data_IF_793217171602
#
_entry.id   IF_793217171602
#
_cell.length_a   1.000
_cell.length_b   1.000
_cell.length_c   1.000
_cell.angle_alpha   90.00
_cell.angle_beta   90.00
_cell.angle_gamma   90.00
#
_symmetry.space_group_name_H-M   'P 1'
#
loop_
_entity.id
_entity.type
_entity.pdbx_description
1 polymer ?
#
# COMPACT_ATOMS: atom_id res chain seq x y z
N UNK A 1 27.38 -58.48 -20.79
CA UNK A 1 27.11 -59.58 -20.95
C UNK A 1 25.74 -59.05 -20.85
N UNK A 2 25.13 -59.11 -22.46
CA UNK A 2 23.76 -59.24 -22.65
C UNK A 2 22.65 -58.97 -22.15
N UNK A 3 21.30 -58.74 -22.83
CA UNK A 3 20.76 -58.00 -23.85
C UNK A 3 19.03 -57.85 -23.52
N UNK A 4 18.56 -57.26 -24.29
CA UNK A 4 17.35 -56.92 -25.36
C UNK A 4 16.22 -57.24 -24.50
N UNK A 5 14.79 -56.50 -24.36
CA UNK A 5 13.95 -55.84 -25.52
C UNK A 5 13.04 -55.34 -25.27
N UNK A 6 12.87 -54.63 -26.24
CA UNK A 6 11.46 -54.02 -26.36
C UNK A 6 10.50 -54.76 -26.59
N UNK A 7 9.30 -54.22 -26.27
CA UNK A 7 8.01 -54.05 -27.06
C UNK A 7 7.32 -52.61 -27.09
N UNK A 8 6.56 -52.24 -27.57
CA UNK A 8 5.45 -51.65 -28.48
C UNK A 8 4.17 -51.75 -28.21
N UNK A 9 3.62 -50.77 -28.46
CA UNK A 9 1.81 -50.69 -29.00
C UNK A 9 0.92 -50.44 -27.46
N UNK A 10 0.14 -50.11 -28.05
CA UNK A 10 -0.52 -48.77 -28.53
C UNK A 10 -1.93 -48.18 -27.89
N UNK A 11 -2.01 -46.92 -28.14
CA UNK A 11 -3.53 -46.49 -28.40
C UNK A 11 -4.92 -46.62 -27.46
N UNK A 12 -5.04 -45.42 -26.99
CA UNK A 12 -6.22 -44.75 -27.40
C UNK A 12 -7.53 -45.30 -26.26
N UNK A 13 -8.48 -44.11 -25.61
CA UNK A 13 -9.22 -43.73 -25.70
C UNK A 13 -9.86 -42.42 -24.76
N UNK A 14 -10.19 -41.42 -25.56
CA UNK A 14 -10.65 -40.30 -25.45
C UNK A 14 -11.85 -40.18 -24.59
N UNK A 15 -12.08 -39.72 -23.92
CA UNK A 15 -13.43 -39.54 -22.96
C UNK A 15 -13.64 -38.13 -22.82
N UNK A 16 -14.51 -37.85 -23.47
CA UNK A 16 -15.44 -36.31 -23.66
C UNK A 16 -15.50 -36.45 -22.15
N UNK A 17 -15.01 -34.56 -21.59
CA UNK A 17 -16.09 -33.53 -20.69
C UNK A 17 -17.21 -33.42 -21.41
N UNK A 18 -18.19 -34.11 -21.17
CA UNK A 18 -19.62 -33.57 -20.66
C UNK A 18 -20.32 -34.50 -19.73
N UNK A 19 -20.85 -34.76 -18.79
CA UNK A 19 -21.84 -34.53 -17.34
C UNK A 19 -21.83 -34.95 -15.78
N UNK A 20 -21.58 -34.27 -15.39
CA UNK A 20 -21.86 -34.10 -13.99
C UNK A 20 -22.58 -32.74 -13.78
N UNK A 21 -23.91 -32.92 -13.93
CA UNK A 21 -24.60 -32.10 -13.08
C UNK A 21 -26.32 -32.74 -12.82
N UNK A 22 -26.23 -33.34 -12.30
CA UNK A 22 -27.91 -33.41 -11.19
C UNK A 22 -27.66 -34.35 -10.38
N UNK A 23 -28.24 -33.37 -9.55
CA UNK A 23 -28.79 -33.99 -8.02
C UNK A 23 -27.73 -33.42 -6.71
N UNK A 24 -28.66 -32.75 -6.21
CA UNK A 24 -29.16 -32.01 -5.34
C UNK A 24 -29.27 -32.19 -3.67
N UNK A 25 -29.17 -31.39 -2.88
CA UNK A 25 -29.50 -30.75 -1.72
C UNK A 25 -29.51 -29.83 -1.28
N UNK A 26 -30.83 -29.22 -0.68
CA UNK A 26 -30.87 -27.66 -0.67
C UNK A 26 -30.03 -27.69 1.02
N UNK A 27 -29.04 -26.89 0.98
CA UNK A 27 -28.60 -26.61 2.11
C UNK A 27 -28.89 -24.52 2.21
N UNK A 28 -30.00 -23.58 2.87
CA UNK A 28 -29.32 -22.32 2.28
C UNK A 28 -28.32 -22.39 3.60
N UNK A 29 -27.20 -21.33 2.48
CA UNK A 29 -26.39 -20.57 2.72
C UNK A 29 -27.00 -19.41 1.62
N UNK A 30 -27.07 -18.24 2.14
CA UNK A 30 -27.03 -16.63 1.72
C UNK A 30 -25.67 -16.33 0.28
N UNK A 31 -26.75 -17.40 -0.76
CA UNK A 31 -25.55 -17.13 -2.09
C UNK A 31 -25.31 -15.24 -2.30
N UNK A 32 -24.22 -14.68 -1.31
CA UNK A 32 -24.19 -13.65 -2.32
C UNK A 32 -23.31 -13.40 -3.55
N UNK A 33 -24.55 -13.49 -4.72
CA UNK A 33 -24.38 -13.49 -6.12
C UNK A 33 -22.80 -12.59 -6.51
N UNK A 34 -22.06 -12.96 -6.83
CA UNK A 34 -20.77 -12.51 -7.73
C UNK A 34 -21.78 -12.55 -9.43
N UNK A 35 -22.48 -10.57 -9.36
CA UNK A 35 -23.32 -10.34 -9.73
C UNK A 35 -21.58 -10.17 -11.38
N UNK A 36 -21.63 -10.72 -12.36
CA UNK A 36 -21.01 -10.49 -13.15
C UNK A 36 -21.68 -9.10 -14.02
N UNK A 37 -21.39 -7.88 -13.61
CA UNK A 37 -21.81 -6.49 -13.82
C UNK A 37 -20.81 -6.39 -15.12
N UNK A 38 -21.96 -7.14 -16.44
CA UNK A 38 -21.94 -6.69 -17.45
C UNK A 38 -22.88 -5.53 -17.57
N UNK A 39 -22.72 -4.78 -17.78
CA UNK A 39 -23.46 -3.22 -18.84
C UNK A 39 -23.64 -2.37 -17.33
N UNK A 40 -22.47 -1.57 -16.63
CA UNK A 40 -22.99 0.30 -16.56
C UNK A 40 -21.69 0.34 -17.51
N UNK A 41 -21.77 0.77 -18.61
CA UNK A 41 -20.81 1.82 -19.27
C UNK A 41 -20.93 3.25 -18.24
N UNK A 42 -20.22 3.11 -16.97
CA UNK A 42 -19.62 4.04 -16.54
C UNK A 42 -18.09 3.84 -17.00
N UNK A 43 -17.37 4.00 -18.11
CA UNK A 43 -15.92 3.67 -18.12
C UNK A 43 -14.84 3.77 -17.07
N UNK A 44 -14.50 3.09 -16.39
CA UNK A 44 -13.53 3.02 -15.46
C UNK A 44 -12.25 4.18 -16.27
N UNK A 45 -12.10 4.82 -15.99
CA UNK A 45 -10.97 5.90 -16.54
C UNK A 45 -9.72 4.93 -17.29
N UNK A 46 -9.64 5.15 -18.80
CA UNK A 46 -8.59 4.43 -19.31
C UNK A 46 -7.24 5.25 -18.96
N UNK A 47 -5.81 4.95 -18.49
CA UNK A 47 -4.89 4.88 -18.04
C UNK A 47 -4.19 5.48 -19.54
N UNK A 48 -5.03 5.43 -20.38
CA UNK A 48 -4.42 5.24 -21.83
C UNK A 48 -3.69 6.53 -22.35
N UNK A 49 -4.63 7.81 -22.03
CA UNK A 49 -4.47 8.92 -22.52
C UNK A 49 -3.38 9.50 -21.70
N UNK A 50 -2.54 8.95 -21.78
CA UNK A 50 -1.16 9.68 -20.67
C UNK A 50 0.09 10.76 -21.42
N UNK A 51 0.49 11.22 -20.54
CA UNK A 51 1.66 12.84 -20.34
C UNK A 51 2.89 11.53 -21.48
N UNK A 52 3.76 12.39 -21.75
CA UNK A 52 4.89 11.75 -22.50
C UNK A 52 6.04 11.43 -21.14
N UNK A 53 6.63 10.40 -21.37
CA UNK A 53 7.67 9.89 -19.59
C UNK A 53 8.64 10.78 -20.08
N UNK A 54 8.77 10.95 -18.56
CA UNK A 54 9.62 11.86 -18.01
C UNK A 54 10.96 11.33 -18.37
N UNK A 55 11.78 12.23 -18.80
CA UNK A 55 13.35 11.73 -18.31
C UNK A 55 14.54 12.33 -18.06
N UNK A 56 15.37 12.64 -16.82
CA UNK A 56 15.34 13.78 -16.20
C UNK A 56 17.00 13.49 -16.36
N UNK A 57 17.77 14.32 -17.16
CA UNK A 57 19.37 14.62 -17.03
C UNK A 57 19.58 14.30 -15.77
N UNK A 58 20.85 13.41 -15.41
CA UNK A 58 21.79 13.66 -14.52
C UNK A 58 21.98 14.88 -13.48
N UNK A 59 22.40 16.14 -15.03
CA UNK A 59 23.19 17.12 -14.65
C UNK A 59 22.05 18.22 -14.17
N UNK A 60 20.68 17.65 -14.25
CA UNK A 60 19.37 19.19 -13.53
C UNK A 60 18.77 18.66 -12.43
N UNK A 61 19.03 17.40 -11.62
CA UNK A 61 18.73 17.51 -10.96
C UNK A 61 20.07 17.68 -9.06
N UNK A 62 18.57 17.93 -8.52
CA UNK A 62 19.55 18.57 -6.63
C UNK A 62 20.12 17.71 -5.98
N UNK A 63 21.47 17.07 -5.42
CA UNK A 63 21.56 16.91 -4.53
C UNK A 63 20.73 17.13 -3.17
N UNK A 64 20.24 16.36 -2.34
CA UNK A 64 20.37 17.33 -1.46
C UNK A 64 21.60 16.91 -0.22
N UNK A 65 21.94 15.69 -0.55
CA UNK A 65 22.92 15.62 0.49
C UNK A 65 24.78 16.60 0.51
N UNK A 66 24.72 16.63 -0.78
CA UNK A 66 25.67 16.94 -1.15
C UNK A 66 25.98 18.60 -1.55
N UNK A 67 24.16 19.48 -1.68
CA UNK A 67 23.65 20.75 -2.00
C UNK A 67 23.24 21.47 -0.68
N UNK A 68 22.54 20.62 -0.33
CA UNK A 68 21.96 21.08 1.42
C UNK A 68 22.93 21.07 2.47
N UNK A 69 22.43 22.02 3.07
CA UNK A 69 23.54 22.22 4.54
C UNK A 69 23.14 21.36 5.83
N UNK A 70 24.00 20.99 6.51
CA UNK A 70 24.07 19.49 7.50
C UNK A 70 23.65 20.71 8.50
N UNK A 71 22.50 20.36 9.26
CA UNK A 71 21.68 20.74 10.32
C UNK A 71 21.63 19.95 11.68
N UNK A 72 21.06 20.88 13.01
CA UNK A 72 20.50 19.68 13.89
C UNK A 72 19.29 19.74 13.63
N UNK A 73 18.52 18.43 14.05
CA UNK A 73 17.28 18.27 14.32
C UNK A 73 16.74 19.50 14.77
N UNK A 74 15.52 20.28 14.12
CA UNK A 74 14.86 21.48 14.48
C UNK A 74 13.42 20.95 15.45
N UNK A 75 13.35 19.21 14.95
CA UNK A 75 11.99 18.49 15.71
C UNK A 75 12.41 17.79 17.02
N UNK A 76 11.34 17.95 17.93
CA UNK A 76 11.29 17.22 18.95
C UNK A 76 10.05 16.03 18.65
N UNK A 77 10.01 15.02 19.45
CA UNK A 77 8.81 14.25 20.08
C UNK A 77 8.00 14.76 21.18
N UNK A 78 6.48 15.33 20.63
CA UNK A 78 5.72 15.86 21.56
C UNK A 78 4.95 14.74 22.41
N UNK A 79 4.88 13.83 22.06
CA UNK A 79 4.21 12.68 22.82
C UNK A 79 5.44 11.10 22.06
N UNK A 80 5.40 10.32 23.32
CA UNK A 80 6.08 8.93 23.15
C UNK A 80 5.27 8.00 23.63
N UNK A 81 4.62 7.12 23.31
CA UNK A 81 3.99 6.18 23.72
C UNK A 81 4.01 4.97 23.79
N UNK A 82 4.21 3.68 24.80
CA UNK A 82 5.10 2.25 25.13
C UNK A 82 3.60 1.29 24.49
N UNK A 83 3.54 0.86 23.52
CA UNK A 83 2.88 -0.47 23.34
C UNK A 83 3.46 -1.67 23.57
N UNK A 84 2.52 -3.21 23.99
CA UNK A 84 3.02 -4.69 23.84
C UNK A 84 4.05 -4.40 22.48
N UNK A 85 5.04 -5.64 22.73
CA UNK A 85 5.79 -6.16 21.28
C UNK A 85 4.31 -7.01 20.54
N UNK A 86 4.91 -6.46 19.36
CA UNK A 86 4.12 -7.38 17.95
C UNK A 86 2.82 -6.30 17.49
N UNK A 87 3.04 -5.11 18.47
CA UNK A 87 1.99 -4.07 17.72
C UNK A 87 2.77 -3.76 16.23
N UNK A 88 1.70 -3.76 15.01
CA UNK A 88 2.77 -3.10 13.82
C UNK A 88 1.22 -1.99 13.39
N UNK A 89 1.81 -0.74 13.38
CA UNK A 89 1.23 0.59 12.63
C UNK A 89 1.01 0.74 11.45
N UNK A 90 0.03 1.19 10.82
CA UNK A 90 -0.38 1.17 9.37
C UNK A 90 -0.26 2.61 9.17
N UNK A 91 -0.29 2.92 8.11
CA UNK A 91 -0.28 4.92 7.43
C UNK A 91 -1.98 4.97 7.70
N UNK A 92 -2.24 5.80 8.45
CA UNK A 92 -3.49 6.34 8.25
C UNK A 92 -3.42 8.11 8.32
N UNK A 93 -4.42 9.02 7.71
CA UNK A 93 -4.70 10.62 7.92
C UNK A 93 -4.99 11.00 9.66
N UNK A 94 -6.05 10.50 9.97
CA UNK A 94 -7.05 10.35 10.62
C UNK A 94 -6.73 10.78 12.43
N UNK A 95 -7.02 11.04 12.81
CA UNK A 95 -6.73 10.58 14.74
C UNK A 95 -6.68 9.35 15.18
N UNK A 96 -7.01 8.77 14.02
CA UNK A 96 -6.59 7.20 14.30
C UNK A 96 -5.71 6.67 13.56
N UNK A 97 -4.91 5.47 13.84
CA UNK A 97 -3.94 4.59 13.47
C UNK A 97 -4.12 3.30 13.43
N UNK A 98 -4.56 2.78 12.34
CA UNK A 98 -5.00 0.92 12.13
C UNK A 98 -3.61 0.26 12.63
N UNK A 99 -3.96 -0.97 13.41
CA UNK A 99 -3.04 -1.84 13.77
C UNK A 99 -3.33 -3.02 13.75
N UNK A 100 -1.97 -4.09 13.48
CA UNK A 100 -2.30 -5.17 13.73
C UNK A 100 -1.36 -5.76 14.56
N UNK A 101 -1.90 -6.84 15.52
CA UNK A 101 -1.20 -7.02 16.15
C UNK A 101 -0.99 -8.79 16.30
N UNK A 102 0.57 -9.02 16.38
CA UNK A 102 0.41 -10.58 16.08
C UNK A 102 0.31 -11.57 17.66
N UNK A 103 -0.18 -12.47 16.90
CA UNK A 103 -0.59 -13.92 17.65
C UNK A 103 0.62 -14.19 18.30
N UNK A 104 0.06 -15.00 19.30
CA UNK A 104 1.44 -15.80 20.55
C UNK A 104 1.76 -16.84 20.04
N UNK A 105 0.99 -17.20 18.46
CA UNK A 105 1.32 -18.43 18.17
C UNK A 105 1.33 -18.58 16.30
N UNK A 106 1.62 -19.52 15.87
CA UNK A 106 1.53 -19.17 13.95
C UNK A 106 0.77 -18.14 13.15
N UNK A 107 -0.14 -18.02 13.82
CA UNK A 107 -0.97 -16.28 13.22
C UNK A 107 -0.08 -15.80 13.31
N UNK A 108 0.36 -14.82 12.48
CA UNK A 108 1.35 -13.58 13.36
C UNK A 108 0.19 -12.14 13.09
N UNK A 109 -1.03 -12.45 12.74
CA UNK A 109 -1.45 -11.05 13.11
C UNK A 109 -3.69 -11.60 13.18
N UNK A 110 -3.64 -11.41 14.50
CA UNK A 110 -5.11 -11.73 15.33
C UNK A 110 -6.07 -10.85 15.11
N UNK A 111 -5.02 -9.49 15.88
CA UNK A 111 -6.53 -8.69 16.52
C UNK A 111 -6.21 -7.27 15.34
N UNK A 112 -7.22 -6.61 14.61
CA UNK A 112 -6.76 -5.31 14.22
C UNK A 112 -6.69 -4.60 15.81
N UNK A 113 -6.37 -3.66 15.76
CA UNK A 113 -6.74 -2.35 16.70
C UNK A 113 -6.77 -0.93 15.73
N UNK A 114 -6.87 -0.19 16.62
CA UNK A 114 -6.90 1.22 16.34
C UNK A 114 -5.92 2.11 17.57
N UNK A 115 -4.94 3.21 17.33
CA UNK A 115 -4.47 3.35 17.73
C UNK A 115 -4.69 4.99 18.04
N UNK A 116 -5.05 5.55 18.98
CA UNK A 116 -5.03 7.35 18.84
C UNK A 116 -3.96 8.30 19.07
N UNK A 117 -3.86 8.60 18.22
CA UNK A 117 -2.38 9.86 18.08
C UNK A 117 -2.59 11.05 19.30
N UNK A 118 -4.01 11.25 19.56
CA UNK A 118 -4.10 12.53 20.50
C UNK A 118 -3.95 11.91 21.98
N UNK A 119 -4.10 10.38 21.93
CA UNK A 119 -4.36 10.10 23.90
C UNK A 119 -3.19 8.89 23.82
N UNK A 120 -2.86 7.80 22.99
CA UNK A 120 -1.82 6.62 23.14
C UNK A 120 -2.73 5.65 23.48
N UNK A 121 -4.12 6.01 23.12
CA UNK A 121 -5.44 4.85 23.16
C UNK A 121 -4.67 3.51 22.52
N UNK A 122 -4.79 3.25 22.90
CA UNK A 122 -4.91 1.52 21.95
C UNK A 122 -6.27 0.55 21.84
N UNK A 123 -7.15 0.61 21.57
CA UNK A 123 -8.16 -0.07 21.33
C UNK A 123 -8.29 -1.31 19.98
N UNK A 124 -8.95 -2.24 20.49
CA UNK A 124 -9.04 -3.32 19.76
C UNK A 124 -10.66 -3.00 19.27
N UNK A 125 -10.33 -3.62 17.39
CA UNK A 125 -11.50 -3.35 16.71
C UNK A 125 -12.33 -4.94 16.45
N UNK A 126 -11.49 -5.10 16.07
CA UNK A 126 -11.82 -6.56 15.06
C UNK A 126 -11.14 -7.33 15.98
N UNK A 127 -11.61 -8.37 16.46
CA UNK A 127 -10.89 -9.49 17.56
C UNK A 127 -10.20 -10.46 17.35
N UNK A 128 -11.06 -11.08 16.09
CA UNK A 128 -10.88 -12.38 15.19
C UNK A 128 -11.47 -12.29 14.23
N UNK A 129 -10.92 -13.24 13.05
CA UNK A 129 -11.29 -13.23 11.59
C UNK A 129 -12.53 -13.06 11.84
N UNK A 130 -13.03 -13.03 11.12
CA UNK A 130 -15.19 -12.78 10.80
C UNK A 130 -14.83 -14.20 9.51
N UNK A 131 -14.54 -14.37 8.70
CA UNK A 131 -14.63 -15.46 8.13
C UNK A 131 -14.56 -16.99 8.84
N UNK A 132 -14.04 -17.05 10.27
CA UNK A 132 -14.30 -17.95 11.09
C UNK A 132 -13.70 -19.36 11.03
N UNK A 133 -13.07 -19.41 9.74
CA UNK A 133 -11.96 -20.20 9.50
C UNK A 133 -10.71 -20.62 10.35
N UNK A 134 -9.82 -21.80 11.15
CA UNK A 134 -8.96 -21.63 11.79
C UNK A 134 -7.53 -21.27 11.12
N UNK A 135 -7.84 -21.24 10.17
CA UNK A 135 -7.08 -20.97 8.56
C UNK A 135 -6.81 -19.25 8.40
N UNK A 136 -7.82 -18.80 8.59
CA UNK A 136 -7.97 -17.29 8.05
C UNK A 136 -7.42 -16.40 9.33
N UNK A 137 -6.41 -15.42 8.56
CA UNK A 137 -5.61 -14.22 9.85
C UNK A 137 -5.99 -12.77 8.78
N UNK A 138 -6.45 -12.37 9.89
CA UNK A 138 -6.61 -10.43 9.63
C UNK A 138 -4.71 -10.16 8.58
N UNK A 139 -4.80 -9.91 7.66
CA UNK A 139 -3.71 -9.83 6.56
C UNK A 139 -3.16 -8.34 6.60
N UNK A 140 -3.99 -7.67 6.19
CA UNK A 140 -3.79 -5.96 6.66
C UNK A 140 -5.43 -5.36 6.79
N UNK A 141 -4.48 -4.13 7.55
CA UNK A 141 -5.90 -3.39 7.93
C UNK A 141 -5.60 -2.09 7.42
N UNK A 142 -6.84 -0.87 7.29
CA UNK A 142 -6.43 0.90 6.87
C UNK A 142 -7.77 1.45 7.58
N UNK A 143 -8.10 2.10 8.31
CA UNK A 143 -8.63 3.16 8.47
C UNK A 143 -8.71 4.61 8.44
N UNK A 144 -9.83 5.36 8.33
CA UNK A 144 -10.16 6.84 8.50
C UNK A 144 -10.30 7.09 9.99
N UNK A 145 -10.87 8.29 10.24
CA UNK A 145 -11.41 8.59 11.43
C UNK A 145 -13.34 7.98 10.98
N UNK A 146 -13.79 7.67 10.12
CA UNK A 146 -15.18 7.24 9.79
C UNK A 146 -14.96 5.67 9.30
N UNK A 147 -14.57 5.58 8.82
CA UNK A 147 -14.37 3.94 8.30
C UNK A 147 -12.81 2.65 8.77
N UNK A 148 -13.55 1.94 8.80
CA UNK A 148 -12.26 0.75 9.25
C UNK A 148 -12.34 -0.24 8.56
N UNK A 149 -11.07 -0.94 7.55
CA UNK A 149 -11.28 -1.79 6.57
C UNK A 149 -10.39 -2.70 7.02
N UNK A 150 -10.39 -4.10 6.75
CA UNK A 150 -9.52 -5.08 6.49
C UNK A 150 -9.77 -6.06 5.24
N UNK A 151 -8.63 -6.80 5.78
CA UNK A 151 -8.46 -8.04 4.66
C UNK A 151 -8.23 -8.94 5.38
N UNK A 152 -8.96 -10.41 5.26
CA UNK A 152 -8.80 -11.74 5.44
C UNK A 152 -8.32 -12.58 4.73
N UNK A 153 -7.03 -13.68 5.46
CA UNK A 153 -6.44 -14.33 4.43
C UNK A 153 -6.70 -15.55 4.54
N UNK A 154 -6.95 -16.64 4.29
CA UNK A 154 -7.00 -17.71 4.34
C UNK A 154 -5.77 -18.54 4.20
N UNK A 155 -4.23 -18.58 5.02
CA UNK A 155 -3.39 -18.88 4.86
C UNK A 155 -2.53 -20.02 4.23
N UNK A 156 -3.68 -21.26 3.85
CA UNK A 156 -4.28 -22.50 3.67
C UNK A 156 -4.16 -22.67 1.74
N UNK A 157 -5.20 -21.94 1.70
CA UNK A 157 -5.67 -21.77 0.05
C UNK A 157 -5.35 -20.58 -0.18
N UNK A 158 -4.60 -19.35 0.02
CA UNK A 158 -4.49 -18.26 -0.29
C UNK A 158 -5.91 -17.65 -0.60
N UNK A 159 -7.51 -18.14 -0.29
CA UNK A 159 -8.36 -16.89 -0.71
C UNK A 159 -8.55 -15.91 0.26
N UNK A 160 -8.69 -14.62 0.28
CA UNK A 160 -9.20 -13.68 0.54
C UNK A 160 -10.02 -13.02 1.08
N UNK A 161 -10.35 -11.86 1.72
CA UNK A 161 -11.83 -11.21 1.91
C UNK A 161 -11.19 -9.64 2.27
N UNK A 162 -11.98 -9.03 1.79
CA UNK A 162 -11.78 -7.42 2.16
C UNK A 162 -12.98 -7.07 3.00
N UNK A 163 -13.37 -6.66 4.58
CA UNK A 163 -14.53 -6.15 4.98
C UNK A 163 -13.93 -5.01 5.20
N UNK A 164 -15.42 -3.97 5.17
CA UNK A 164 -15.67 -2.69 6.00
C UNK A 164 -17.06 -2.35 7.40
N UNK A 165 -16.69 -1.68 8.24
CA UNK A 165 -17.44 -1.01 8.45
C UNK A 165 -17.81 0.23 8.93
N UNK A 166 -18.03 0.95 9.35
CA UNK A 166 -18.25 2.51 9.55
C UNK A 166 -17.76 2.45 11.11
N UNK A 167 -17.06 3.80 11.45
CA UNK A 167 -15.93 3.77 12.49
C UNK A 167 -16.04 5.11 13.14
N UNK A 168 -16.08 5.18 14.17
CA UNK A 168 -15.90 5.81 15.26
C UNK A 168 -14.94 5.88 16.92
N UNK A 169 -14.39 7.03 17.11
CA UNK A 169 -13.64 6.61 18.64
C UNK A 169 -13.21 5.52 18.79
N UNK A 170 -12.15 4.91 17.94
CA UNK A 170 -11.61 3.16 18.15
C UNK A 170 -12.40 2.15 17.78
N UNK A 171 -13.84 2.32 17.38
CA UNK A 171 -14.92 1.47 17.30
C UNK A 171 -15.30 1.22 16.32
N UNK A 172 -16.37 -0.03 15.57
CA UNK A 172 -17.23 -0.03 14.60
C UNK A 172 -18.26 0.47 14.80
N UNK A 173 -18.73 1.52 14.22
CA UNK A 173 -20.17 1.58 14.55
C UNK A 173 -21.13 1.16 13.55
N UNK A 174 -21.15 0.21 12.43
CA UNK A 174 -22.15 -0.40 11.82
C UNK A 174 -21.71 -1.60 11.61
N UNK A 175 -22.83 -1.92 10.61
CA UNK A 175 -22.21 -3.64 10.22
C UNK A 175 -21.33 -3.96 9.50
N UNK A 176 -20.57 -4.59 9.40
CA UNK A 176 -19.97 -5.34 8.76
C UNK A 176 -20.43 -5.61 7.42
N UNK A 177 -19.52 -5.20 6.43
CA UNK A 177 -19.76 -5.03 4.66
C UNK A 177 -18.95 -6.10 4.38
N UNK A 178 -19.40 -6.92 3.63
CA UNK A 178 -18.11 -7.88 2.51
C UNK A 178 -18.22 -7.07 1.40
N UNK A 179 -16.57 -6.41 1.16
CA UNK A 179 -16.81 -5.38 -0.16
C UNK A 179 -15.91 -6.21 -1.21
N UNK A 180 -15.39 -7.34 -0.78
CA UNK A 180 -14.92 -8.16 -1.81
C UNK A 180 -14.21 -9.91 -1.27
N UNK A 181 -14.07 -10.34 -2.53
CA UNK A 181 -13.76 -12.27 -2.42
C UNK A 181 -13.00 -12.32 -3.42
N UNK A 182 -11.71 -13.10 -3.36
CA UNK A 182 -10.87 -13.86 -4.56
C UNK A 182 -10.63 -14.83 -3.82
N UNK A 183 -10.02 -15.29 -4.64
CA UNK A 183 -8.98 -16.92 -4.79
C UNK A 183 -7.90 -16.67 -4.92
N UNK A 184 -6.60 -17.63 -4.73
CA UNK A 184 -5.50 -17.74 -4.78
C UNK A 184 -4.91 -16.97 -6.57
N UNK A 185 -5.63 -16.70 -7.31
CA UNK A 185 -5.41 -16.15 -8.68
C UNK A 185 -5.19 -14.72 -8.46
N UNK A 186 -5.98 -13.97 -7.60
CA UNK A 186 -5.72 -12.48 -6.94
C UNK A 186 -4.92 -12.55 -5.99
N UNK A 187 -4.03 -11.48 -5.59
CA UNK A 187 -3.05 -10.91 -4.58
C UNK A 187 -4.24 -10.33 -3.64
N UNK A 188 -4.04 -10.63 -2.01
CA UNK A 188 -4.76 -10.05 -0.98
C UNK A 188 -4.60 -8.19 -1.40
N UNK A 189 -5.81 -7.76 -1.38
CA UNK A 189 -5.54 -6.52 -1.63
C UNK A 189 -5.15 -5.53 -0.61
N UNK A 190 -4.01 -4.50 -1.73
CA UNK A 190 -3.32 -3.65 -1.04
C UNK A 190 -5.05 -2.94 -0.53
N UNK A 191 -5.31 -1.76 0.74
CA UNK A 191 -6.69 -0.87 1.19
C UNK A 191 -6.42 0.12 1.43
N UNK A 192 -6.64 1.22 1.82
CA UNK A 192 -6.56 2.62 2.05
C UNK A 192 -7.90 3.16 2.48
N UNK A 193 -8.17 4.21 3.39
CA UNK A 193 -9.12 4.95 3.84
C UNK A 193 -9.09 6.31 4.00
N UNK A 194 -9.85 7.11 3.24
CA UNK A 194 -10.22 8.46 3.92
C UNK A 194 -11.57 8.82 3.68
N UNK A 195 -11.61 9.68 4.52
CA UNK A 195 -12.95 10.33 5.20
C UNK A 195 -14.10 8.99 5.51
N UNK A 196 -15.00 8.37 4.45
CA UNK A 196 -16.22 7.82 4.77
C UNK A 196 -15.95 6.37 3.14
N UNK A 197 -14.38 7.07 2.91
CA UNK A 197 -14.24 6.13 1.37
C UNK A 197 -13.23 4.95 1.87
N UNK A 198 -12.89 3.69 1.09
CA UNK A 198 -12.69 2.50 0.83
C UNK A 198 -11.77 2.57 -0.58
N UNK A 199 -10.47 2.08 -0.48
CA UNK A 199 -10.00 2.41 -1.50
C UNK A 199 -9.17 1.12 -1.58
N UNK A 200 -9.56 0.34 -3.15
CA UNK A 200 -8.29 -1.24 -2.56
C UNK A 200 -8.14 -1.31 -4.51
N UNK A 201 -7.46 -1.90 -4.56
CA UNK A 201 -7.09 -2.66 -6.03
C UNK A 201 -6.85 -4.04 -5.51
N UNK A 202 -7.94 -4.77 -7.11
CA UNK A 202 -7.72 -6.34 -7.45
C UNK A 202 -6.77 -6.08 -8.64
N UNK A 203 -5.79 -7.39 -8.21
CA UNK A 203 -4.94 -7.47 -9.72
C UNK A 203 -4.62 -8.86 -9.47
N UNK A 204 -4.25 -9.42 -10.27
CA UNK A 204 -4.02 -11.12 -10.50
C UNK A 204 -2.74 -11.36 -9.89
N UNK A 205 -2.24 -12.10 -8.91
CA UNK A 205 -1.07 -13.49 -8.45
C UNK A 205 -0.19 -13.01 -9.16
N UNK A 206 1.10 -12.20 -8.97
CA UNK A 206 2.24 -12.57 -9.88
C UNK A 206 2.76 -13.83 -10.96
N UNK A 207 2.10 -15.01 -9.91
CA UNK A 207 2.38 -16.52 -9.94
C UNK A 207 1.31 -16.87 -10.90
N UNK A 208 -0.12 -16.86 -10.70
CA UNK A 208 -1.45 -17.40 -10.91
C UNK A 208 -1.54 -17.44 -12.30
N UNK A 209 -2.52 -18.08 -12.49
CA UNK A 209 -3.14 -18.44 -14.26
C UNK A 209 -3.66 -17.23 -14.69
N UNK A 210 -3.69 -16.29 -14.04
CA UNK A 210 -4.65 -14.51 -14.80
C UNK A 210 -3.10 -13.67 -14.55
N UNK A 211 -2.04 -13.80 -14.89
CA UNK A 211 -1.22 -12.89 -14.91
C UNK A 211 -1.10 -11.48 -16.12
N UNK A 212 -2.02 -12.06 -17.03
CA UNK A 212 -2.11 -11.40 -17.99
C UNK A 212 -3.28 -10.40 -18.16
N UNK A 213 -4.37 -10.35 -16.86
CA UNK A 213 -5.62 -9.83 -16.73
C UNK A 213 -5.06 -8.39 -16.20
N UNK A 214 -6.37 -7.70 -16.65
CA UNK A 214 -6.21 -6.33 -16.17
C UNK A 214 -6.41 -6.35 -14.57
N UNK A 215 -5.75 -5.11 -14.04
CA UNK A 215 -5.91 -4.81 -12.84
C UNK A 215 -6.97 -3.72 -12.61
N UNK A 216 -7.88 -3.64 -11.25
CA UNK A 216 -8.82 -2.26 -10.81
C UNK A 216 -8.60 -2.09 -9.80
N UNK A 217 -8.38 -0.24 -10.08
CA UNK A 217 -8.69 0.17 -8.58
C UNK A 217 -10.12 0.10 -8.33
N UNK A 218 -10.89 0.11 -7.11
CA UNK A 218 -11.95 0.38 -6.41
C UNK A 218 -12.16 1.30 -5.56
N UNK A 219 -13.68 1.90 -5.07
CA UNK A 219 -14.31 2.48 -4.64
C UNK A 219 -15.43 2.24 -4.09
N UNK A 220 -15.60 2.07 -2.46
CA UNK A 220 -16.79 1.91 -1.87
C UNK A 220 -17.03 2.99 -0.51
N UNK A 221 -17.76 3.71 -0.50
CA UNK A 221 -18.20 4.65 0.38
C UNK A 221 -19.52 3.79 1.45
N UNK A 222 -19.04 4.16 2.74
CA UNK A 222 -20.05 4.03 4.17
C UNK A 222 -21.27 3.88 3.87
N UNK A 223 -22.18 3.30 3.81
CA UNK A 223 -23.71 3.69 3.13
C UNK A 223 -24.16 3.31 1.79
N UNK A 224 -22.98 3.11 1.02
CA UNK A 224 -23.16 2.55 -0.62
C UNK A 224 -23.49 1.18 -0.40
N UNK A 225 -24.03 0.80 -0.79
CA UNK A 225 -24.80 -0.54 -1.79
C UNK A 225 -23.27 -1.38 -2.46
N UNK A 226 -23.07 -0.45 -3.22
CA UNK A 226 -22.63 -1.09 -4.34
C UNK A 226 -20.76 -0.52 -4.55
N UNK A 227 -19.85 -1.26 -4.53
CA UNK A 227 -18.54 -1.03 -5.12
C UNK A 227 -18.67 -0.56 -6.63
N UNK A 228 -17.24 0.63 -6.58
CA UNK A 228 -17.31 0.90 -8.24
C UNK A 228 -16.02 0.56 -8.74
N UNK A 229 -15.46 0.02 -9.72
CA UNK A 229 -14.24 -0.02 -10.45
C UNK A 229 -14.12 2.08 -11.17
N UNK A 230 -13.43 2.30 -10.51
CA UNK A 230 -13.01 3.97 -11.00
C UNK A 230 -11.24 3.79 -11.81
N UNK A 231 -10.29 2.84 -11.52
CA UNK A 231 -9.39 3.23 -12.58
C UNK A 231 -9.20 2.38 -12.58
N UNK A 232 -8.87 1.53 -14.12
CA UNK A 232 -8.12 0.30 -15.27
C UNK A 232 -6.93 0.45 -14.70
N UNK A 233 -5.84 -0.24 -14.89
CA UNK A 233 -4.49 -0.81 -15.20
C UNK A 233 -4.10 -1.75 -15.89
N UNK A 234 -3.66 -1.88 -17.32
CA UNK A 234 -3.48 -3.06 -18.04
C UNK A 234 -2.37 -3.99 -17.78
N UNK A 235 -2.54 -4.07 -16.46
CA UNK A 235 -1.32 -5.61 -15.50
C UNK A 235 -1.36 -4.62 -14.04
N UNK A 236 -0.70 -4.98 -13.95
CA UNK A 236 -0.53 -5.02 -12.18
C UNK A 236 -0.23 -3.71 -12.10
N UNK A 237 -1.00 -2.92 -10.94
CA UNK A 237 -0.60 -1.74 -10.12
C UNK A 237 1.27 -1.40 -9.45
N UNK A 238 1.90 -0.55 -9.71
CA UNK A 238 3.37 -0.55 -9.20
C UNK A 238 3.71 -0.95 -7.89
N UNK A 239 2.36 0.17 -7.27
CA UNK A 239 2.35 0.80 -5.86
C UNK A 239 1.01 0.75 -5.20
N UNK A 240 0.78 0.22 -3.71
CA UNK A 240 -0.72 0.30 -3.37
C UNK A 240 -0.41 1.68 -3.50
N UNK A 241 -2.55 1.63 -3.00
CA UNK A 241 -3.73 3.33 -3.42
C UNK A 241 -2.63 4.00 -1.68
N UNK A 242 -2.10 5.31 -2.41
CA UNK A 242 -1.57 5.90 -1.00
C UNK A 242 -2.34 7.25 -0.79
N UNK A 243 -3.05 7.64 0.24
CA UNK A 243 -3.68 8.99 0.53
C UNK A 243 -2.79 9.74 0.78
N UNK A 244 -2.96 11.12 0.22
CA UNK A 244 -2.72 12.04 0.68
C UNK A 244 -3.54 13.69 0.69
N UNK A 245 -4.06 13.58 1.90
CA UNK A 245 -5.10 14.68 1.84
C UNK A 245 -6.06 14.45 1.00
N UNK A 246 -6.51 15.37 0.11
CA UNK A 246 -7.78 15.31 -0.84
C UNK A 246 -7.31 14.14 -1.94
N UNK A 247 -6.19 13.22 -2.49
CA UNK A 247 -5.95 13.22 -3.26
C UNK A 247 -5.47 11.10 -2.69
N UNK A 248 -5.79 10.35 -3.90
CA UNK A 248 -4.95 9.60 -4.09
C UNK A 248 -4.02 9.41 -4.76
N UNK A 249 -3.11 8.83 -4.17
CA UNK A 249 -1.94 8.42 -5.63
C UNK A 249 -1.98 6.71 -5.84
N UNK A 250 -1.99 6.57 -6.95
CA UNK A 250 -2.05 5.21 -7.13
C UNK A 250 -0.96 5.24 -8.96
N UNK A 251 -0.20 3.98 -9.50
CA UNK A 251 0.59 3.83 -10.45
C UNK A 251 0.34 2.95 -11.28
N UNK A 252 -0.89 2.75 -12.18
CA UNK A 252 -1.36 2.11 -12.99
C UNK A 252 -0.17 2.25 -13.75
N UNK A 253 0.02 0.62 -14.81
CA UNK A 253 0.78 0.42 -15.99
C UNK A 253 0.20 1.90 -17.01
N UNK A 254 0.94 2.28 -17.81
CA UNK A 254 0.27 3.14 -19.15
C UNK A 254 1.01 2.80 -20.62
N UNK A 255 0.29 3.44 -21.52
CA UNK A 255 1.37 3.43 -22.39
C UNK A 255 1.40 1.72 -23.29
N UNK A 256 0.32 0.75 -22.48
CA UNK A 256 1.14 -0.36 -22.50
C UNK A 256 1.28 -1.07 -24.01
N UNK A 257 0.63 -0.29 -25.29
CA UNK A 257 1.04 -0.68 -26.85
C UNK A 257 2.83 -0.37 -26.52
N UNK A 258 3.20 0.52 -26.07
CA UNK A 258 4.80 0.93 -26.37
C UNK A 258 5.35 0.43 -25.15
N UNK A 259 5.25 -0.21 -24.33
CA UNK A 259 6.08 -0.85 -23.44
C UNK A 259 5.73 -0.89 -22.28
N UNK A 260 6.73 -1.10 -20.81
CA UNK A 260 6.22 -0.96 -19.48
C UNK A 260 6.60 0.20 -19.00
N UNK A 261 5.37 1.01 -18.67
CA UNK A 261 5.49 2.49 -18.15
C UNK A 261 4.24 2.53 -16.77
N UNK A 262 4.88 3.05 -15.76
CA UNK A 262 3.92 3.18 -14.63
C UNK A 262 4.01 4.62 -15.18
N UNK A 263 2.54 5.06 -15.04
CA UNK A 263 1.72 6.72 -14.65
C UNK A 263 1.90 6.83 -12.85
N UNK A 264 2.56 7.26 -12.09
CA UNK A 264 2.14 7.97 -10.54
C UNK A 264 1.49 9.06 -10.77
N UNK A 265 -0.14 8.73 -10.73
CA UNK A 265 -1.36 9.22 -10.67
C UNK A 265 -1.86 9.93 -9.35
N UNK A 266 -2.53 11.37 -9.41
CA UNK A 266 -3.31 11.76 -8.13
C UNK A 266 -4.24 11.63 -8.72
N UNK A 267 -5.45 11.07 -8.54
CA UNK A 267 -6.78 11.03 -8.62
C UNK A 267 -7.57 11.97 -7.05
N UNK A 268 -8.43 12.87 -7.26
CA UNK A 268 -9.40 13.21 -6.43
C UNK A 268 -10.14 12.69 -5.74
N UNK A 269 -10.54 12.24 -4.39
CA UNK A 269 -11.09 11.62 -3.84
C UNK A 269 -12.30 11.91 -3.72
N UNK A 270 -12.87 13.23 -3.58
CA UNK A 270 -13.83 14.20 -3.41
C UNK A 270 -15.15 13.79 -4.60
N UNK A 271 -14.41 13.50 -5.43
CA UNK A 271 -15.52 13.31 -6.85
C UNK A 271 -15.70 11.82 -7.29
N UNK A 272 -14.86 10.80 -6.57
CA UNK A 272 -14.98 9.60 -6.48
C UNK A 272 -13.88 8.86 -7.64
N UNK A 273 -12.75 9.72 -7.60
CA UNK A 273 -11.46 9.21 -8.61
C UNK A 273 -12.04 9.44 -9.86
N UNK A 274 -12.53 10.40 -10.10
CA UNK A 274 -13.29 11.01 -11.66
C UNK A 274 -11.97 11.78 -12.33
N UNK A 275 -11.33 12.54 -11.33
CA UNK A 275 -10.63 13.52 -11.88
C UNK A 275 -9.61 13.51 -11.93
N UNK A 276 -8.41 12.98 -13.28
CA UNK A 276 -6.84 12.85 -12.66
C UNK A 276 -6.13 14.09 -12.53
N UNK A 277 -5.95 14.23 -11.63
CA UNK A 277 -5.10 16.14 -10.95
C UNK A 277 -3.95 16.50 -11.79
N UNK A 278 -3.36 15.33 -11.41
CA UNK A 278 -1.84 15.33 -11.91
C UNK A 278 -1.18 13.54 -12.37
N UNK A 279 -0.23 14.15 -13.19
CA UNK A 279 0.67 12.38 -13.50
C UNK A 279 1.95 12.67 -13.61
N UNK A 280 2.66 12.08 -13.15
CA UNK A 280 4.51 11.71 -13.85
C UNK A 280 4.69 10.31 -14.51
N UNK A 281 4.82 10.18 -15.20
CA UNK A 281 5.01 9.05 -16.31
C UNK A 281 6.24 8.70 -15.86
N UNK A 282 6.58 7.65 -15.89
CA UNK A 282 8.10 7.16 -15.36
C UNK A 282 8.84 6.58 -16.18
N UNK A 283 9.88 6.81 -16.60
CA UNK A 283 10.45 6.08 -17.71
C UNK A 283 10.58 4.66 -17.80
N UNK A 284 10.70 4.45 -19.15
CA UNK A 284 10.67 2.81 -19.74
C UNK A 284 11.40 1.80 -18.67
N UNK A 285 10.41 0.77 -17.95
CA UNK A 285 10.97 0.01 -16.92
C UNK A 285 11.14 0.41 -15.95
N UNK A 286 11.23 1.50 -15.65
CA UNK A 286 11.14 2.17 -14.24
C UNK A 286 9.84 2.14 -13.23
N UNK A 287 10.63 1.03 -12.14
CA UNK A 287 9.00 1.07 -11.28
C UNK A 287 9.17 1.05 -10.27
N UNK A 288 8.09 2.39 -9.12
CA UNK A 288 8.30 3.01 -7.74
C UNK A 288 7.67 2.04 -7.20
N UNK A 289 8.92 2.10 -6.18
CA UNK A 289 8.71 1.34 -4.71
C UNK A 289 6.93 1.76 -3.92
N UNK A 290 7.14 3.02 -3.70
CA UNK A 290 6.38 3.44 -3.11
C UNK A 290 6.41 5.63 -3.90
N UNK A 291 4.55 5.68 -3.87
CA UNK A 291 4.52 7.61 -4.12
C UNK A 291 4.18 8.01 -3.12
N UNK A 292 4.31 9.29 -3.40
CA UNK A 292 3.06 10.07 -2.85
C UNK A 292 3.07 11.84 -3.19
N UNK A 293 2.11 12.32 -3.38
CA UNK A 293 1.84 13.74 -3.30
C UNK A 293 1.75 14.93 -2.45
N UNK A 294 2.72 15.57 -2.54
CA UNK A 294 2.62 16.66 -1.41
C UNK A 294 2.90 17.88 -2.19
N UNK A 295 1.60 18.81 -1.74
CA UNK A 295 1.27 19.77 -2.60
C UNK A 295 1.46 19.68 -3.78
N UNK A 296 2.24 20.59 -4.97
CA UNK A 296 2.31 20.11 -6.07
C UNK A 296 3.21 19.40 -6.78
N UNK A 297 4.43 18.39 -6.16
CA UNK A 297 5.28 17.37 -6.05
C UNK A 297 5.05 16.12 -5.76
N UNK A 298 5.15 15.33 -6.72
CA UNK A 298 5.60 13.71 -6.64
C UNK A 298 6.80 13.21 -5.41
N UNK A 299 6.63 12.44 -4.37
CA UNK A 299 7.71 11.98 -4.13
C UNK A 299 7.43 10.62 -4.28
N UNK A 300 8.68 10.30 -4.96
CA UNK A 300 8.99 9.02 -5.56
C UNK A 300 10.20 7.98 -5.61
N UNK A 301 10.39 7.28 -4.40
CA UNK A 301 10.71 6.13 -4.26
C UNK A 301 11.56 4.91 -5.82
N UNK A 302 12.37 4.87 -5.43
CA UNK A 302 12.59 3.67 -6.96
C UNK A 302 14.19 2.47 -6.46
N UNK A 303 13.74 1.60 -6.59
CA UNK A 303 14.82 0.73 -6.97
C UNK A 303 15.56 1.04 -7.86
N UNK A 304 16.85 0.93 -8.11
CA UNK A 304 17.59 1.28 -9.46
C UNK A 304 16.77 -0.04 -10.60
N UNK A 305 17.03 0.84 -11.92
CA UNK A 305 17.26 0.36 -13.40
C UNK A 305 17.65 1.01 -13.99
N UNK A 306 19.26 0.61 -14.04
CA UNK A 306 20.26 1.76 -14.46
C UNK A 306 20.28 1.22 -16.10
N UNK A 307 19.48 0.79 -16.62
CA UNK A 307 19.45 0.64 -18.26
C UNK A 307 18.33 1.61 -19.15
N UNK A 308 17.81 2.02 -18.03
CA UNK A 308 17.01 3.80 -18.67
C UNK A 308 16.62 4.87 -17.82
N UNK A 309 16.29 5.87 -18.04
CA UNK A 309 15.28 6.63 -17.15
C UNK A 309 16.34 7.81 -16.76
N UNK A 310 17.79 8.09 -17.05
CA UNK A 310 18.51 8.98 -16.56
C UNK A 310 18.64 9.10 -14.90
N UNK A 311 18.41 10.26 -14.64
CA UNK A 311 18.38 10.13 -12.81
C UNK A 311 17.64 9.36 -12.25
N UNK A 312 16.37 9.10 -13.32
CA UNK A 312 14.84 8.23 -12.17
C UNK A 312 15.07 7.09 -12.29
N UNK A 313 16.58 6.40 -13.28
CA UNK A 313 16.43 5.09 -13.24
C UNK A 313 17.61 4.70 -11.88
N UNK A 314 18.11 5.63 -11.36
CA UNK A 314 19.09 5.48 -10.33
C UNK A 314 18.21 4.89 -8.98
N UNK A 315 18.96 4.31 -8.16
CA UNK A 315 18.19 3.98 -6.79
C UNK A 315 18.26 5.47 -5.81
N UNK A 316 17.33 5.49 -5.36
CA UNK A 316 16.61 6.84 -4.32
C UNK A 316 15.33 7.33 -4.48
N UNK A 317 15.00 8.44 -3.64
CA UNK A 317 13.71 9.17 -3.61
C UNK A 317 14.35 10.47 -4.09
N UNK A 318 13.16 10.78 -4.83
CA UNK A 318 12.92 11.77 -6.07
C UNK A 318 11.31 13.10 -5.91
N UNK A 319 12.16 13.91 -5.76
CA UNK A 319 11.11 15.12 -5.39
C UNK A 319 11.19 16.00 -6.41
N UNK A 320 10.09 15.95 -7.07
CA UNK A 320 9.82 16.67 -8.74
C UNK A 320 8.50 16.97 -8.81
N UNK A 321 8.28 18.06 -10.18
CA UNK A 321 6.24 17.85 -10.46
C UNK A 321 6.71 17.18 -11.60
N UNK A 322 5.33 16.97 -12.07
CA UNK A 322 4.85 16.01 -13.21
C UNK A 322 5.85 15.80 -14.51
N UNK A 323 6.14 17.32 -14.61
CA UNK A 323 7.01 17.17 -15.80
C UNK A 323 8.45 17.22 -15.76
N UNK A 324 8.81 16.56 -14.36
CA UNK A 324 10.60 16.25 -14.26
C UNK A 324 11.13 17.64 -13.42
N UNK A 325 10.70 18.89 -14.22
CA UNK A 325 11.32 20.11 -13.51
C UNK A 325 11.62 19.98 -11.73
N UNK A 326 12.31 20.85 -11.68
CA UNK A 326 12.62 21.11 -9.65
C UNK A 326 13.09 19.83 -9.74
N UNK A 327 13.84 18.78 -10.04
CA UNK A 327 13.83 17.86 -9.30
C UNK A 327 14.87 17.64 -8.31
N UNK A 328 14.50 17.47 -6.74
CA UNK A 328 15.08 17.08 -5.77
C UNK A 328 15.66 15.58 -5.91
N UNK A 329 17.00 15.15 -5.23
CA UNK A 329 16.88 13.84 -5.36
C UNK A 329 17.69 13.07 -3.98
N UNK A 330 17.32 12.55 -2.93
CA UNK A 330 18.10 11.90 -2.17
C UNK A 330 19.02 10.19 -2.23
N UNK A 331 19.78 10.11 -2.73
CA UNK A 331 20.46 9.21 -3.61
C UNK A 331 21.14 7.89 -2.48
N UNK A 332 20.04 7.42 -1.75
CA UNK A 332 20.06 6.79 -0.71
C UNK A 332 19.06 5.58 -1.07
N UNK A 333 19.93 4.21 -0.54
CA UNK A 333 18.74 3.24 -0.55
C UNK A 333 17.28 3.02 0.00
N UNK A 334 16.49 3.04 -0.93
CA UNK A 334 15.12 3.37 -0.62
C UNK A 334 14.70 2.32 0.22
N UNK A 335 13.72 2.84 1.06
CA UNK A 335 12.92 2.08 1.79
C UNK A 335 11.41 2.48 1.21
N UNK A 336 10.78 0.71 1.47
CA UNK A 336 9.53 0.61 1.20
C UNK A 336 8.17 1.64 1.90
N UNK A 337 8.84 2.84 2.21
CA UNK A 337 7.91 4.20 2.70
C UNK A 337 7.38 5.26 1.89
N UNK A 338 6.80 5.70 2.13
CA UNK A 338 6.28 7.19 1.19
C UNK A 338 7.02 7.60 2.30
N UNK A 339 7.23 9.11 1.72
CA UNK A 339 7.88 10.21 2.56
C UNK A 339 6.36 11.06 3.22
N UNK A 340 6.68 11.58 4.21
CA UNK A 340 6.02 11.99 4.64
C UNK A 340 6.15 14.08 5.44
N UNK A 341 5.37 14.21 5.34
CA UNK A 341 5.79 16.14 5.34
C UNK A 341 5.04 17.24 5.94
N UNK A 342 4.97 18.41 5.50
CA UNK A 342 4.65 19.90 5.38
C UNK A 342 5.41 20.57 4.70
N UNK A 343 4.66 21.99 3.93
CA UNK A 343 5.23 23.25 3.97
C UNK A 343 6.80 23.07 3.35
N UNK A 344 7.05 21.91 2.32
CA UNK A 344 8.40 21.91 2.31
C UNK A 344 9.19 21.36 3.33
N UNK A 345 9.22 20.62 3.86
CA UNK A 345 9.66 19.68 4.93
C UNK A 345 9.34 18.43 4.73
N UNK A 346 10.42 17.49 4.17
CA UNK A 346 9.97 15.73 3.86
C UNK A 346 10.56 15.10 4.77
N UNK A 347 10.33 14.35 5.69
CA UNK A 347 10.43 13.22 6.33
C UNK A 347 10.77 11.53 5.35
N UNK A 348 12.31 11.53 4.53
CA UNK A 348 12.28 10.38 3.79
C UNK A 348 13.02 9.76 4.50
N UNK A 349 12.53 8.24 4.95
CA UNK A 349 12.71 6.93 5.43
C UNK A 349 14.42 6.69 4.34
N UNK A 350 15.27 6.36 5.32
CA UNK A 350 16.73 5.63 4.76
C UNK A 350 17.29 4.84 5.91
N UNK A 351 17.22 3.29 5.20
CA UNK A 351 17.41 2.80 6.57
C UNK A 351 16.84 2.74 7.79
N UNK A 352 17.92 2.67 8.48
CA UNK A 352 17.40 3.16 9.80
C UNK A 352 17.43 4.49 10.64
N UNK A 353 17.06 5.12 9.34
CA UNK A 353 16.96 6.88 9.88
C UNK A 353 15.92 7.52 8.86
N UNK A 354 15.68 8.52 9.15
CA UNK A 354 15.12 9.70 8.32
C UNK A 354 15.85 10.64 8.05
N UNK A 355 16.20 11.17 6.57
CA UNK A 355 16.82 12.52 6.10
C UNK A 355 15.58 13.42 6.32
N UNK A 356 15.48 14.82 7.05
CA UNK A 356 14.44 15.35 6.95
C UNK A 356 15.08 16.55 6.07
N UNK A 357 14.81 16.64 5.15
CA UNK A 357 15.17 17.94 4.35
C UNK A 357 13.71 18.85 3.95
N UNK A 358 14.62 20.01 4.66
CA UNK A 358 14.11 21.21 4.33
C UNK A 358 13.94 22.22 3.28
N UNK A 359 13.59 21.90 2.49
CA UNK A 359 13.42 22.72 0.69
C UNK A 359 13.83 24.26 0.66
N UNK A 360 12.59 24.83 2.05
CA UNK A 360 12.82 26.15 1.87
C UNK A 360 14.09 26.99 2.28
N UNK A 361 14.81 26.20 3.07
CA UNK A 361 16.15 26.65 3.82
C UNK A 361 17.13 26.20 3.37
N UNK A 362 17.09 25.12 2.16
CA UNK A 362 18.08 24.19 2.03
C UNK A 362 19.40 23.62 2.66
N UNK A 363 18.54 22.68 3.76
CA UNK A 363 18.87 22.13 4.61
C UNK A 363 18.71 20.72 4.49
N UNK A 364 19.28 19.92 5.24
CA UNK A 364 18.97 18.56 5.59
C UNK A 364 19.17 18.25 7.47
N UNK A 365 18.85 17.23 8.10
CA UNK A 365 18.60 16.21 9.35
C UNK A 365 18.61 15.23 9.64
N UNK A 366 18.83 14.96 10.32
CA UNK A 366 19.04 13.25 10.84
C UNK A 366 17.97 13.14 11.89
N UNK A 367 16.77 12.20 11.47
CA UNK A 367 15.77 12.06 12.78
C UNK A 367 16.31 10.33 12.88
N UNK A 368 17.15 10.40 13.97
CA UNK A 368 17.57 8.95 14.73
C UNK A 368 16.53 7.88 15.03
N UNK A 369 16.66 6.57 14.89
CA UNK A 369 15.58 5.61 15.61
C UNK A 369 15.86 6.19 17.04
N UNK A 370 14.70 5.30 17.58
CA UNK A 370 15.24 4.87 19.10
C UNK A 370 16.14 3.64 19.18
N UNK A 371 15.86 2.60 18.37
CA UNK A 371 16.77 1.75 18.61
C UNK A 371 16.97 1.07 17.40
N UNK A 372 18.20 1.47 17.06
CA UNK A 372 18.94 1.17 15.70
C UNK A 372 19.58 -0.39 15.90
N UNK A 373 19.30 -1.56 16.89
CA UNK A 373 19.71 -2.73 17.22
C UNK A 373 18.63 -3.66 16.81
N UNK A 374 17.34 -3.23 16.44
CA UNK A 374 16.03 -3.96 16.31
C UNK A 374 15.76 -3.68 15.08
N UNK A 375 15.62 -4.87 13.81
CA UNK A 375 15.38 -4.91 12.54
C UNK A 375 15.74 -3.35 11.79
N UNK A 376 15.22 -2.70 11.01
CA UNK A 376 15.63 -1.15 10.37
C UNK A 376 14.95 0.34 11.13
N UNK A 377 14.85 -0.12 12.38
CA UNK A 377 14.60 0.98 13.23
C UNK A 377 13.02 1.14 13.34
N UNK A 378 13.02 2.87 12.90
CA UNK A 378 11.85 3.34 13.07
C UNK A 378 10.83 3.81 11.34
N UNK A 379 9.23 3.39 11.68
CA UNK A 379 9.18 3.06 10.37
C UNK A 379 7.89 4.25 10.32
N UNK A 380 7.37 5.11 9.38
CA UNK A 380 6.12 5.93 9.35
C UNK A 380 4.77 5.05 9.38
N UNK A 381 4.38 5.81 10.34
CA UNK A 381 2.54 5.70 10.60
C UNK A 381 2.15 6.64 9.54
N UNK A 382 3.04 7.67 9.06
CA UNK A 382 1.99 9.15 8.16
C UNK A 382 2.77 8.84 6.88
N UNK A 383 2.30 9.27 5.73
CA UNK A 383 2.69 9.13 4.51
C UNK A 383 1.68 10.63 3.80
N UNK A 384 2.51 11.30 2.80
CA UNK A 384 1.96 12.27 2.13
C UNK A 384 1.81 13.49 3.12
N UNK A 385 1.32 14.74 2.90
CA UNK A 385 1.04 16.15 3.67
C UNK A 385 0.33 15.69 5.13
N UNK A 386 1.11 16.23 5.91
CA UNK A 386 0.33 15.86 7.57
C UNK A 386 0.81 17.06 8.28
N UNK A 387 -0.13 17.22 9.43
CA UNK A 387 0.27 17.79 10.57
C UNK A 387 1.07 17.75 11.55
N UNK A 388 1.54 16.18 11.71
CA UNK A 388 1.84 15.43 12.48
C UNK A 388 2.84 14.13 11.99
N UNK A 389 3.86 14.34 12.03
CA UNK A 389 4.61 13.18 11.48
C UNK A 389 4.65 11.91 12.46
N UNK A 390 4.35 10.85 12.56
CA UNK A 390 4.08 9.88 13.23
C UNK A 390 4.95 8.55 12.84
N UNK A 391 5.78 8.11 13.89
CA UNK A 391 6.56 7.15 13.94
C UNK A 391 6.64 5.68 14.80
N UNK A 392 6.95 4.35 14.52
CA UNK A 392 6.69 3.76 15.67
C UNK A 392 8.03 2.53 15.24
N UNK A 393 9.05 1.85 16.77
CA UNK A 393 10.18 1.22 16.00
C UNK A 393 9.89 0.03 17.45
N UNK A 394 10.62 -1.28 17.35
CA UNK A 394 10.29 -1.77 18.09
C UNK A 394 11.47 -1.56 18.46
N UNK A 395 11.66 -1.52 19.87
CA UNK A 395 12.77 -1.43 21.04
C UNK A 395 13.14 -2.53 21.99
N UNK A 396 14.59 -3.00 22.70
CA UNK A 396 15.06 -4.07 23.18
C UNK A 396 14.72 -3.86 24.74
N UNK A 397 14.88 -4.27 25.57
CA UNK A 397 14.55 -4.11 26.84
C UNK A 397 16.73 -4.10 27.03
N UNK A 398 16.56 -3.24 28.22
CA UNK A 398 17.94 -2.81 28.15
C UNK A 398 18.92 -4.18 29.12
N UNK A 399 18.17 -5.17 30.29
CA UNK A 399 18.52 -5.84 30.94
C UNK A 399 18.85 -7.11 30.32
N UNK A 400 17.70 -7.63 29.40
CA UNK A 400 17.98 -8.88 28.77
C UNK A 400 17.93 -8.78 26.90
N UNK A 401 18.08 -7.68 26.35
CA UNK A 401 19.05 -7.47 24.66
C UNK A 401 17.85 -8.09 24.05
N UNK A 402 16.46 -8.89 24.06
CA UNK A 402 15.40 -8.73 23.16
C UNK A 402 14.35 -7.94 23.25
N UNK A 403 13.74 -7.71 22.13
CA UNK A 403 12.80 -6.87 21.87
C UNK A 403 11.63 -7.38 22.69
N UNK A 404 11.06 -5.99 23.31
CA UNK A 404 10.25 -6.09 24.46
C UNK A 404 9.05 -5.05 23.89
N UNK A 405 8.77 -4.12 23.54
CA UNK A 405 7.99 -3.17 22.94
C UNK A 405 8.20 -2.65 21.84
N UNK A 406 6.54 -1.61 21.46
CA UNK A 406 6.78 -0.63 20.55
C UNK A 406 7.04 0.77 20.83
N UNK A 407 7.83 1.37 20.76
CA UNK A 407 7.59 2.96 21.06
C UNK A 407 7.05 3.90 19.81
N UNK A 408 5.97 4.06 19.96
CA UNK A 408 5.44 5.24 19.05
C UNK A 408 6.00 6.78 19.41
N UNK A 409 5.90 7.47 18.57
CA UNK A 409 6.79 9.10 18.55
C UNK A 409 5.64 9.94 17.68
N UNK A 410 5.28 11.16 18.09
CA UNK A 410 4.85 12.08 17.19
C UNK A 410 5.85 13.32 17.53
N UNK A 411 5.93 13.45 16.06
CA UNK A 411 6.57 15.30 15.91
C UNK A 411 5.74 16.08 15.12
N UNK A 412 5.35 17.48 15.61
CA UNK A 412 4.51 18.36 15.16
C UNK A 412 5.24 19.11 13.99
N UNK A 413 4.19 19.22 12.96
CA UNK A 413 5.30 19.74 12.04
C UNK A 413 4.57 21.59 11.44
#
# INVERSE_FOLDING_TARGET
>A
MLDHRRARASRQGGVSRRSFFKTGVVAASAAATVGVLAGCTNSAQDAGDTAEPVDVSEDTGTSILDTFASVDLPYSASNEWTLPLGNVLHPAEGVWLPVTTAGAFANPMVVASALSTSSGELKEVVAKAVTGTTTSVIYSVACSDSVYAWVELDVTTRAWSLFASAFSNGALTGEIQTLWQADSDWDPAPVACSGTSVIWQVQPSASGSKTAESSYCYLWTVGSSDAHAVVESPGRFAIAPTICGNWVVLAPRVRASEGTYYGVTAYAIDDGLQTRVDQLVMPASVRPFRACRMGEKFVVSVAANYSSGGLLGKMGTYIGASDGSDVLYLAREPFECAAAGKGGVYFIKSRSSYIVANVNDQTYSVLSSVDRSVDYGEYPARVGECDTFVTFSSVKDATTGYPASVIVRTFPL
#
